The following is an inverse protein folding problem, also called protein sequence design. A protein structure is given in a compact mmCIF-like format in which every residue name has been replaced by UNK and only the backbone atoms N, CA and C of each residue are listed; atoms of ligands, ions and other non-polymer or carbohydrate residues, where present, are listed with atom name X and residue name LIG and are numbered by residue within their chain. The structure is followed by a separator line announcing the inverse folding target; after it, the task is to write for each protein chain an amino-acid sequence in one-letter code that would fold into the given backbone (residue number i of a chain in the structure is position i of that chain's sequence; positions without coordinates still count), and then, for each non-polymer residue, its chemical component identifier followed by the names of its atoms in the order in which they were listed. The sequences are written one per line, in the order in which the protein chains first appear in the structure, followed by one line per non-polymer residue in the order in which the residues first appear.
data_IF_229744775837
#
_entry.id   IF_229744775837
#
_cell.length_a   1.000
_cell.length_b   1.000
_cell.length_c   1.000
_cell.angle_alpha   90.00
_cell.angle_beta   90.00
_cell.angle_gamma   90.00
#
_symmetry.space_group_name_H-M   'P 1'
#
loop_
_entity.id
_entity.type
_entity.pdbx_description
1 polymer ?
#
# COMPACT_ATOMS: atom_id res chain seq x y z
N UNK A 1 -41.04 38.43 8.73
CA UNK A 1 -40.97 38.26 7.56
C UNK A 1 -40.19 37.29 7.50
N UNK A 2 -40.96 36.17 7.20
CA UNK A 2 -41.32 35.43 6.05
C UNK A 2 -40.21 34.29 5.31
N UNK A 3 -40.60 32.96 5.32
CA UNK A 3 -40.80 31.89 4.69
C UNK A 3 -40.35 31.37 3.54
N UNK A 4 -39.95 31.19 2.66
CA UNK A 4 -40.52 30.39 1.53
C UNK A 4 -39.65 29.56 0.98
N UNK A 5 -40.11 28.52 0.66
CA UNK A 5 -39.45 26.91 -0.15
C UNK A 5 -38.93 27.78 -1.44
N UNK A 6 -38.00 26.85 -2.05
CA UNK A 6 -38.29 26.63 -3.58
C UNK A 6 -37.84 25.46 -3.92
N UNK A 7 -38.75 24.33 -3.81
CA UNK A 7 -38.32 23.18 -4.48
C UNK A 7 -38.38 23.19 -6.09
N UNK A 8 -36.98 22.85 -6.43
CA UNK A 8 -36.59 23.45 -8.34
C UNK A 8 -37.04 21.98 -9.07
N UNK A 9 -38.17 21.99 -9.76
CA UNK A 9 -39.05 21.05 -10.66
C UNK A 9 -37.80 20.67 -11.55
N UNK A 10 -38.14 19.44 -12.13
CA UNK A 10 -37.25 18.60 -13.15
C UNK A 10 -37.42 19.10 -14.50
N UNK A 11 -36.96 19.12 -15.23
CA UNK A 11 -36.39 19.47 -16.80
C UNK A 11 -36.19 17.84 -17.39
N UNK A 12 -37.30 17.07 -17.70
CA UNK A 12 -37.02 15.97 -18.51
C UNK A 12 -36.21 16.31 -19.65
N UNK A 13 -35.46 16.31 -20.35
CA UNK A 13 -34.50 16.23 -21.66
C UNK A 13 -34.69 14.70 -22.31
N UNK A 14 -35.74 14.64 -23.32
CA UNK A 14 -35.65 13.27 -23.87
C UNK A 14 -34.61 13.87 -25.00
N UNK A 15 -33.42 13.28 -24.91
CA UNK A 15 -32.36 13.43 -26.04
C UNK A 15 -32.33 11.98 -26.20
N UNK A 16 -32.36 11.92 -27.72
CA UNK A 16 -32.74 10.81 -28.55
C UNK A 16 -31.76 9.67 -28.35
N UNK A 17 -32.64 8.35 -28.77
CA UNK A 17 -31.69 7.13 -28.08
C UNK A 17 -31.61 6.99 -29.61
N UNK A 18 -30.32 7.66 -30.06
CA UNK A 18 -29.16 6.87 -31.63
C UNK A 18 -29.42 5.59 -31.40
N UNK A 19 -30.07 4.46 -31.82
CA UNK A 19 -29.96 3.00 -32.09
C UNK A 19 -28.84 3.37 -33.08
N UNK A 20 -27.46 3.32 -33.09
CA UNK A 20 -26.32 3.49 -34.09
C UNK A 20 -25.92 1.70 -34.24
N UNK A 21 -26.84 0.93 -34.82
CA UNK A 21 -26.87 -0.40 -35.44
C UNK A 21 -25.84 -0.63 -36.18
N UNK A 22 -24.32 -0.17 -35.78
CA UNK A 22 -23.38 -0.88 -36.53
C UNK A 22 -22.99 -2.12 -36.66
N UNK A 23 -23.98 -2.73 -37.72
CA UNK A 23 -23.53 -3.99 -38.28
C UNK A 23 -22.45 -4.08 -38.92
N UNK A 24 -20.88 -4.05 -37.96
CA UNK A 24 -19.97 -4.16 -38.97
C UNK A 24 -19.45 -6.04 -38.72
N UNK A 25 -20.19 -6.46 -39.30
CA UNK A 25 -20.06 -8.30 -39.36
C UNK A 25 -18.14 -8.24 -39.73
N UNK A 26 -17.27 -8.66 -38.41
CA UNK A 26 -16.55 -9.48 -38.35
C UNK A 26 -16.59 -10.66 -38.41
N UNK A 27 -16.86 -11.94 -39.16
CA UNK A 27 -16.70 -12.94 -39.12
C UNK A 27 -15.11 -13.46 -38.60
N UNK A 28 -14.95 -13.80 -37.01
CA UNK A 28 -14.20 -14.06 -36.16
C UNK A 28 -14.09 -15.53 -36.34
N UNK A 29 -13.78 -16.51 -37.00
CA UNK A 29 -13.84 -17.78 -37.27
C UNK A 29 -13.19 -18.40 -35.74
N UNK A 30 -13.94 -20.01 -35.51
CA UNK A 30 -13.76 -20.27 -34.20
C UNK A 30 -12.42 -21.00 -34.35
N UNK A 31 -11.24 -20.59 -34.46
CA UNK A 31 -10.08 -21.61 -34.31
C UNK A 31 -9.98 -22.58 -32.75
N UNK A 32 -10.80 -23.83 -33.27
CA UNK A 32 -10.55 -24.87 -32.72
C UNK A 32 -9.50 -26.27 -32.86
N UNK A 33 -8.30 -25.34 -32.21
CA UNK A 33 -6.82 -26.27 -32.75
C UNK A 33 -5.92 -26.00 -31.62
N UNK A 34 -6.65 -26.37 -30.11
CA UNK A 34 -5.22 -26.66 -29.22
C UNK A 34 -5.73 -27.76 -28.43
N UNK A 35 -6.39 -28.82 -28.68
CA UNK A 35 -6.21 -30.18 -27.99
C UNK A 35 -4.60 -30.64 -27.77
N UNK A 36 -4.48 -31.28 -26.72
CA UNK A 36 -3.83 -31.96 -26.11
C UNK A 36 -2.75 -31.68 -25.97
N UNK A 37 -2.49 -32.36 -24.58
CA UNK A 37 -0.81 -32.63 -23.84
C UNK A 37 -0.72 -32.60 -22.50
N UNK A 38 -1.34 -33.63 -21.55
CA UNK A 38 -1.15 -33.51 -20.04
C UNK A 38 0.42 -33.28 -19.65
N UNK A 39 1.10 -32.82 -18.98
CA UNK A 39 2.16 -33.30 -17.95
C UNK A 39 1.56 -33.44 -16.03
N UNK A 40 1.45 -34.69 -15.84
CA UNK A 40 1.27 -35.34 -14.45
C UNK A 40 3.04 -35.11 -14.04
N UNK A 41 3.09 -33.91 -13.23
CA UNK A 41 4.30 -33.35 -13.18
C UNK A 41 4.73 -32.91 -11.66
N UNK A 42 5.33 -33.94 -10.84
CA UNK A 42 6.09 -34.31 -10.06
C UNK A 42 6.34 -33.69 -8.82
N UNK A 43 5.75 -34.33 -7.81
CA UNK A 43 5.51 -34.03 -5.85
C UNK A 43 7.50 -33.66 -6.02
N UNK A 44 8.00 -32.71 -5.90
CA UNK A 44 8.99 -32.36 -5.66
C UNK A 44 8.92 -32.14 -3.61
N UNK A 45 9.52 -33.20 -3.24
CA UNK A 45 9.47 -33.58 -1.73
C UNK A 45 11.26 -32.55 -1.23
N UNK A 46 11.09 -31.29 -1.23
CA UNK A 46 11.58 -30.70 -0.84
C UNK A 46 12.64 -30.69 0.34
N UNK A 47 13.05 -32.01 0.87
CA UNK A 47 13.92 -32.29 1.98
C UNK A 47 15.56 -30.66 1.84
N UNK A 48 14.93 -30.01 2.47
CA UNK A 48 15.73 -28.55 2.43
C UNK A 48 16.14 -28.99 4.17
N UNK A 49 16.93 -29.93 4.27
CA UNK A 49 18.36 -30.34 5.55
C UNK A 49 19.22 -28.86 5.65
N UNK A 50 18.82 -27.77 6.04
CA UNK A 50 19.75 -26.78 6.61
C UNK A 50 19.52 -26.73 8.09
N UNK A 51 20.46 -27.97 8.42
CA UNK A 51 21.10 -28.31 10.11
C UNK A 51 22.24 -27.38 10.09
N UNK A 52 21.81 -26.25 10.22
CA UNK A 52 22.52 -24.74 11.01
C UNK A 52 22.72 -24.68 12.47
N UNK A 53 23.21 -25.47 13.01
CA UNK A 53 23.82 -25.60 14.88
C UNK A 53 23.44 -24.02 14.76
N UNK A 54 22.55 -23.75 15.83
CA UNK A 54 22.92 -22.82 17.20
C UNK A 54 23.82 -23.40 17.98
N UNK A 55 25.31 -23.42 18.14
CA UNK A 55 25.62 -23.58 19.39
C UNK A 55 25.58 -22.23 20.51
N UNK A 56 24.50 -22.92 21.25
CA UNK A 56 24.18 -22.33 22.46
C UNK A 56 24.99 -22.20 23.14
N UNK A 57 26.10 -21.19 22.85
CA UNK A 57 27.46 -20.59 24.21
C UNK A 57 26.39 -20.21 25.24
N UNK A 58 26.18 -21.50 25.96
CA UNK A 58 26.05 -21.15 27.94
C UNK A 58 27.29 -20.27 27.82
N UNK A 59 27.00 -18.96 27.92
CA UNK A 59 28.29 -18.37 29.24
C UNK A 59 28.46 -18.45 30.13
N UNK A 60 28.36 -19.31 30.87
CA UNK A 60 28.27 -19.62 32.41
C UNK A 60 29.76 -18.83 33.02
N UNK A 61 29.38 -17.41 33.21
CA UNK A 61 30.36 -17.02 34.09
C UNK A 61 30.65 -17.83 35.43
N UNK A 62 31.24 -18.58 35.44
CA UNK A 62 32.03 -19.14 36.90
C UNK A 62 32.37 -17.63 37.83
N UNK A 63 31.57 -17.50 39.12
CA UNK A 63 32.13 -16.75 39.84
C UNK A 63 33.40 -17.21 40.72
N UNK A 64 34.68 -17.13 40.43
CA UNK A 64 36.09 -17.61 41.74
C UNK A 64 36.95 -16.17 41.60
N UNK A 65 36.33 -15.89 43.24
CA UNK A 65 37.40 -15.24 44.11
C UNK A 65 38.65 -14.90 43.78
N UNK A 66 39.05 -13.34 43.45
CA UNK A 66 39.81 -12.84 44.35
C UNK A 66 41.25 -12.48 44.03
N UNK A 67 41.17 -11.40 43.79
CA UNK A 67 42.72 -10.45 43.95
C UNK A 67 42.28 -8.88 44.09
N UNK A 68 42.50 -8.13 45.15
CA UNK A 68 42.51 -6.82 45.31
C UNK A 68 44.19 -6.10 45.18
N UNK A 69 43.89 -5.88 43.52
CA UNK A 69 44.92 -5.12 43.19
C UNK A 69 44.37 -4.26 42.16
N UNK A 70 44.74 -2.73 42.43
CA UNK A 70 44.12 -1.80 42.48
C UNK A 70 44.85 -1.51 40.73
N UNK A 71 43.74 -1.50 39.57
CA UNK A 71 44.07 -1.35 38.71
C UNK A 71 43.36 -0.25 38.13
N UNK A 72 43.30 1.05 37.38
CA UNK A 72 42.47 1.82 37.09
C UNK A 72 42.27 1.93 35.38
N UNK A 73 41.50 0.72 35.59
CA UNK A 73 40.99 0.25 34.10
C UNK A 73 39.95 1.62 34.00
N UNK A 74 40.56 2.16 33.10
CA UNK A 74 39.64 3.10 32.48
C UNK A 74 38.71 2.53 31.74
N UNK A 75 37.21 2.63 32.47
CA UNK A 75 36.27 1.97 32.25
C UNK A 75 35.91 2.68 30.70
N UNK A 76 36.13 1.81 29.71
CA UNK A 76 35.49 1.65 28.30
C UNK A 76 34.13 1.04 28.72
N UNK A 77 33.48 2.49 29.13
CA UNK A 77 31.66 1.68 28.81
C UNK A 77 31.32 1.45 27.41
N UNK A 78 31.02 0.42 27.34
CA UNK A 78 30.34 -0.07 25.89
C UNK A 78 29.37 0.13 25.82
N UNK A 79 29.32 1.65 25.25
CA UNK A 79 28.17 2.60 24.90
C UNK A 79 28.00 1.80 24.09
N UNK A 80 27.13 0.91 24.40
CA UNK A 80 25.80 -0.04 24.11
C UNK A 80 25.18 1.71 23.40
N UNK A 81 24.96 1.52 21.79
CA UNK A 81 24.14 2.86 21.37
C UNK A 81 22.55 2.22 21.78
N UNK A 82 22.35 1.95 22.74
CA UNK A 82 21.07 2.20 23.28
C UNK A 82 20.85 3.86 23.19
N UNK A 83 19.43 4.11 22.69
CA UNK A 83 18.94 5.19 22.64
C UNK A 83 19.08 6.64 22.18
N UNK A 84 19.53 6.41 21.06
CA UNK A 84 18.74 7.29 20.04
C UNK A 84 17.79 5.96 19.32
N UNK A 85 16.20 6.01 20.32
CA UNK A 85 15.51 5.13 20.25
C UNK A 85 14.83 4.91 19.38
N UNK A 86 14.94 5.18 17.93
CA UNK A 86 14.70 4.96 16.25
C UNK A 86 13.56 4.38 16.50
N UNK A 87 12.50 5.40 17.27
CA UNK A 87 10.87 5.36 17.44
C UNK A 87 10.43 6.22 17.02
N UNK A 88 10.97 7.38 16.57
CA UNK A 88 10.42 8.49 15.98
C UNK A 88 10.44 7.99 14.30
N UNK A 89 9.42 7.58 13.99
CA UNK A 89 8.50 7.22 12.72
C UNK A 89 8.24 8.05 12.10
N UNK A 90 8.59 9.76 12.48
CA UNK A 90 8.22 10.92 12.43
C UNK A 90 8.67 10.96 10.22
N UNK A 91 7.49 11.61 9.81
CA UNK A 91 8.09 11.54 8.51
C UNK A 91 8.80 12.99 7.84
N UNK A 92 10.10 13.17 7.13
CA UNK A 92 10.72 14.10 6.40
C UNK A 92 9.66 15.02 5.49
N UNK A 93 9.75 16.19 5.54
CA UNK A 93 8.77 16.85 5.11
C UNK A 93 9.30 17.12 3.42
N UNK A 94 8.46 16.99 2.80
CA UNK A 94 9.10 16.75 1.29
C UNK A 94 9.58 17.96 0.82
N UNK A 95 10.17 18.25 0.21
CA UNK A 95 10.64 19.46 -0.87
C UNK A 95 9.82 20.36 -1.72
N UNK A 96 8.98 19.57 -2.21
CA UNK A 96 7.94 19.73 -3.79
C UNK A 96 8.55 20.30 -4.53
N UNK A 97 7.56 21.72 -5.33
CA UNK A 97 7.92 21.98 -6.37
C UNK A 97 7.02 22.62 -6.63
N UNK A 98 7.35 24.41 -7.18
CA UNK A 98 6.82 25.07 -7.89
C UNK A 98 5.76 24.84 -8.92
N UNK A 99 6.65 23.64 -9.74
CA UNK A 99 5.32 22.98 -10.59
C UNK A 99 4.98 21.84 -10.20
N UNK A 100 3.64 21.37 -10.71
CA UNK A 100 2.64 19.99 -9.91
C UNK A 100 3.15 19.20 -11.55
N UNK A 101 3.94 17.97 -10.67
CA UNK A 101 4.34 17.17 -11.89
C UNK A 101 2.91 16.41 -12.67
N UNK A 102 2.94 16.16 -13.43
CA UNK A 102 2.29 15.52 -14.74
C UNK A 102 1.17 14.74 -14.29
N UNK A 103 1.86 13.26 -13.48
CA UNK A 103 0.78 12.63 -12.96
C UNK A 103 0.11 12.61 -11.98
N UNK A 104 0.28 14.15 -11.12
CA UNK A 104 -0.40 14.55 -10.38
C UNK A 104 -1.53 14.89 -10.31
N UNK A 105 -2.78 14.77 -10.34
CA UNK A 105 -4.35 15.53 -10.79
C UNK A 105 -4.23 17.09 -10.30
N UNK A 106 -3.38 17.36 -9.16
CA UNK A 106 -3.35 18.54 -8.47
C UNK A 106 -2.21 18.58 -7.40
N UNK A 107 -1.70 19.46 -7.08
CA UNK A 107 -0.90 19.53 -5.70
C UNK A 107 -1.03 20.74 -4.73
N UNK A 108 -1.27 20.85 -3.44
CA UNK A 108 -1.55 21.33 -2.45
C UNK A 108 -0.10 21.37 -1.77
N UNK A 109 0.59 22.46 -2.23
CA UNK A 109 2.00 22.38 -1.36
C UNK A 109 3.10 21.35 -1.51
N UNK A 110 3.79 20.55 -1.18
CA UNK A 110 4.45 19.42 -0.91
C UNK A 110 3.69 18.21 -1.35
N UNK A 111 2.85 18.34 -1.38
CA UNK A 111 1.43 16.99 -1.35
C UNK A 111 1.00 17.02 -3.08
N UNK A 112 1.67 15.73 -3.51
CA UNK A 112 1.33 15.13 -4.33
C UNK A 112 -0.56 14.92 -4.53
N UNK A 113 -1.57 15.36 -5.19
CA UNK A 113 -2.75 14.68 -4.70
C UNK A 113 -2.91 14.11 -6.21
N UNK A 114 -3.29 12.65 -6.26
CA UNK A 114 -4.12 11.63 -7.93
C UNK A 114 -5.52 11.59 -7.36
N UNK A 115 -6.35 11.57 -8.32
CA UNK A 115 -8.05 11.53 -8.00
C UNK A 115 -8.65 10.65 -9.08
N UNK A 116 -8.64 9.07 -8.69
CA UNK A 116 -9.04 7.90 -9.42
C UNK A 116 -10.70 8.21 -9.10
N UNK A 117 -11.79 9.42 -9.60
CA UNK A 117 -12.79 9.13 -9.49
C UNK A 117 -13.71 9.02 -10.47
N UNK A 118 -15.01 7.93 -10.30
CA UNK A 118 -15.83 7.32 -11.22
C UNK A 118 -15.11 5.59 -10.97
N UNK A 119 -16.10 5.24 -11.84
CA UNK A 119 -16.12 3.46 -12.10
C UNK A 119 -14.72 3.22 -12.71
N UNK A 120 -13.82 2.77 -12.42
CA UNK A 120 -12.80 2.16 -13.21
C UNK A 120 -11.81 2.99 -13.67
N UNK A 121 -11.60 4.07 -12.89
CA UNK A 121 -11.16 4.84 -13.72
C UNK A 121 -9.39 5.29 -13.72
N UNK A 122 -9.02 4.76 -12.68
CA UNK A 122 -7.43 4.16 -12.56
C UNK A 122 -7.73 2.57 -12.57
N UNK A 123 -8.22 1.66 -12.97
CA UNK A 123 -8.18 0.41 -13.23
C UNK A 123 -7.57 -0.54 -13.74
N UNK A 124 -6.17 -0.77 -13.65
CA UNK A 124 -4.96 -1.80 -14.06
C UNK A 124 -3.95 -0.89 -14.37
N UNK A 125 -4.02 0.53 -13.73
CA UNK A 125 -2.97 1.66 -14.00
C UNK A 125 -1.85 1.32 -12.56
N UNK A 126 -0.83 2.11 -13.08
CA UNK A 126 0.29 1.68 -12.72
C UNK A 126 0.86 3.13 -12.27
N UNK A 127 0.18 3.48 -10.68
CA UNK A 127 0.04 4.92 -10.00
C UNK A 127 1.66 5.06 -9.49
N UNK A 128 2.77 5.91 -9.99
CA UNK A 128 3.77 6.17 -9.38
C UNK A 128 3.70 7.66 -8.84
N UNK A 129 3.98 7.62 -7.50
CA UNK A 129 4.42 8.99 -6.96
C UNK A 129 5.58 9.50 -7.48
N UNK A 130 5.48 10.81 -7.85
CA UNK A 130 7.04 11.68 -7.89
C UNK A 130 7.52 11.54 -6.41
N UNK A 131 9.36 11.51 -6.16
CA UNK A 131 10.04 11.56 -5.74
C UNK A 131 9.96 12.40 -4.38
N UNK A 132 10.23 13.59 -5.13
CA UNK A 132 9.96 14.91 -4.21
C UNK A 132 8.94 15.99 -3.37
N UNK A 133 7.77 14.40 -3.59
CA UNK A 133 5.93 14.94 -2.80
C UNK A 133 6.08 13.92 -1.81
N UNK A 134 4.98 14.31 -0.60
CA UNK A 134 4.21 13.58 -0.38
C UNK A 134 3.12 13.06 -1.00
N UNK A 135 2.48 12.08 -1.32
CA UNK A 135 1.55 11.35 -2.19
C UNK A 135 0.27 10.96 -1.66
N UNK A 136 -0.90 11.83 -2.16
CA UNK A 136 -2.24 11.33 -1.95
C UNK A 136 -3.13 10.78 -2.62
N UNK A 137 -3.29 9.32 -2.83
CA UNK A 137 -4.23 8.52 -3.60
C UNK A 137 -5.29 8.36 -2.88
N UNK A 138 -6.56 8.97 -4.18
CA UNK A 138 -7.75 8.65 -3.88
C UNK A 138 -8.42 7.91 -5.01
N UNK A 139 -9.18 6.46 -4.36
CA UNK A 139 -9.88 5.74 -5.31
C UNK A 139 -11.42 5.95 -4.92
N UNK A 140 -12.47 6.35 -5.73
CA UNK A 140 -13.28 7.03 -5.57
C UNK A 140 -14.38 6.01 -6.31
N UNK A 141 -15.12 5.20 -6.19
CA UNK A 141 -16.06 4.34 -7.33
C UNK A 141 -15.68 2.83 -7.22
N UNK A 142 -16.58 2.01 -8.04
CA UNK A 142 -16.14 0.74 -8.19
C UNK A 142 -15.44 0.35 -8.69
N UNK A 143 -14.33 -0.49 -8.33
CA UNK A 143 -13.32 -0.73 -9.34
C UNK A 143 -12.38 0.31 -9.94
N UNK A 144 -12.16 1.19 -8.96
CA UNK A 144 -11.98 2.59 -9.45
C UNK A 144 -10.02 2.83 -9.57
N UNK A 145 -9.69 1.54 -8.70
CA UNK A 145 -7.98 1.52 -8.63
C UNK A 145 -7.99 -0.11 -8.55
N UNK A 146 -9.03 -1.09 -9.40
CA UNK A 146 -9.01 -2.36 -9.21
C UNK A 146 -7.61 -2.96 -10.14
N UNK A 147 -6.71 -3.79 -9.39
CA UNK A 147 -5.92 -4.54 -9.74
C UNK A 147 -4.67 -3.51 -10.53
N UNK A 148 -4.69 -2.71 -10.32
CA UNK A 148 -3.20 -1.64 -10.68
C UNK A 148 -2.71 -1.71 -9.60
N UNK A 149 -1.32 -0.82 -9.63
CA UNK A 149 -0.24 -0.66 -8.61
C UNK A 149 -0.06 0.94 -8.23
N UNK A 150 0.15 1.10 -6.90
CA UNK A 150 0.74 2.38 -6.46
C UNK A 150 1.97 2.08 -5.68
N UNK A 151 2.81 2.74 -6.41
CA UNK A 151 4.53 2.94 -6.12
C UNK A 151 4.69 4.18 -5.20
N UNK A 152 4.97 4.69 -3.85
CA UNK A 152 5.29 5.27 -2.92
C UNK A 152 6.47 5.82 -3.01
N UNK A 153 6.77 7.16 -3.25
CA UNK A 153 8.08 7.91 -2.93
C UNK A 153 8.93 6.96 -1.49
N UNK A 154 10.35 7.44 -1.92
CA UNK A 154 11.57 6.33 -0.65
C UNK A 154 11.29 6.59 0.35
N UNK A 155 11.16 8.03 0.56
CA UNK A 155 11.24 9.18 1.94
C UNK A 155 9.81 10.09 2.36
N UNK A 156 9.14 9.93 1.51
CA UNK A 156 7.88 10.74 2.30
C UNK A 156 6.62 10.24 2.54
N UNK A 157 5.74 10.92 2.98
CA UNK A 157 4.15 10.04 3.08
C UNK A 157 3.51 9.83 2.35
N UNK A 158 2.64 8.27 2.30
CA UNK A 158 2.29 8.40 0.87
C UNK A 158 0.87 7.46 1.98
N UNK A 159 -0.61 8.31 1.34
CA UNK A 159 -1.56 7.54 1.57
C UNK A 159 -2.56 7.34 0.71
N UNK A 160 -2.72 6.27 0.49
CA UNK A 160 -4.17 5.56 -0.12
C UNK A 160 -5.69 5.52 0.41
N UNK A 161 -6.56 6.36 -0.14
CA UNK A 161 -7.95 6.45 0.08
C UNK A 161 -8.55 5.38 -1.07
N UNK A 162 -9.56 4.20 -0.15
CA UNK A 162 -10.04 3.81 -0.84
C UNK A 162 -11.69 3.93 -0.33
N UNK A 163 -12.57 4.25 -1.59
CA UNK A 163 -13.60 4.84 -0.67
C UNK A 163 -14.92 4.33 -1.68
N UNK A 164 -15.74 4.31 -2.01
CA UNK A 164 -17.16 4.07 -2.56
C UNK A 164 -16.91 2.93 -3.67
N UNK A 165 -18.18 2.27 -3.75
CA UNK A 165 -18.28 1.41 -4.69
C UNK A 165 -17.95 -0.01 -4.04
N UNK A 166 -17.89 -1.28 -4.80
CA UNK A 166 -17.27 -2.66 -4.25
C UNK A 166 -15.93 -2.54 -5.15
N UNK A 167 -14.74 -3.34 -4.71
CA UNK A 167 -13.46 -3.48 -5.11
C UNK A 167 -13.05 -1.94 -5.04
N UNK A 168 -12.94 -0.81 -4.68
CA UNK A 168 -12.26 0.43 -5.10
C UNK A 168 -10.68 0.12 -5.70
N UNK A 169 -10.08 -0.41 -4.18
CA UNK A 169 -8.79 -1.17 -4.65
C UNK A 169 -8.48 -2.15 -4.62
N UNK A 170 -9.60 -3.05 -4.87
CA UNK A 170 -9.67 -4.72 -5.61
C UNK A 170 -8.09 -4.80 -5.96
N UNK A 171 -7.61 -6.13 -5.32
CA UNK A 171 -6.20 -6.59 -5.61
C UNK A 171 -5.48 -5.60 -5.79
N UNK A 172 -4.90 -4.95 -5.22
CA UNK A 172 -4.17 -3.32 -5.55
C UNK A 172 -2.77 -3.77 -4.66
N UNK A 173 -1.53 -3.97 -5.50
CA UNK A 173 -0.43 -3.93 -4.54
C UNK A 173 0.17 -2.23 -4.54
N UNK A 174 0.40 -1.94 -3.31
CA UNK A 174 1.09 -0.89 -2.60
C UNK A 174 2.41 -0.94 -1.91
N UNK A 175 2.81 -0.24 -2.51
CA UNK A 175 4.49 -0.43 -2.30
C UNK A 175 5.21 0.72 -1.88
N UNK A 176 5.71 0.73 -0.56
CA UNK A 176 5.96 1.73 0.77
C UNK A 176 7.18 1.79 0.27
N UNK A 177 8.53 3.21 0.55
CA UNK A 177 9.18 3.56 1.35
C UNK A 177 9.80 3.29 2.39
N UNK A 178 10.59 4.30 2.77
CA UNK A 178 11.17 4.70 4.03
C UNK A 178 10.44 5.72 5.04
N UNK A 179 9.18 6.76 4.18
CA UNK A 179 8.02 7.09 4.23
C UNK A 179 7.15 6.13 5.13
N UNK A 180 6.12 7.52 6.10
CA UNK A 180 4.33 6.57 6.56
C UNK A 180 4.38 6.40 5.31
N UNK A 181 3.27 4.80 5.15
CA UNK A 181 2.53 4.49 4.25
C UNK A 181 1.31 4.03 4.91
N UNK A 182 -0.23 4.74 4.75
CA UNK A 182 -1.01 4.26 5.18
C UNK A 182 -2.30 4.64 3.79
N UNK A 183 -3.07 2.97 4.07
CA UNK A 183 -4.13 2.36 3.43
C UNK A 183 -5.17 2.79 4.31
N UNK A 184 -6.72 3.73 4.21
CA UNK A 184 -8.04 3.97 4.34
C UNK A 184 -8.95 2.85 4.02
N UNK A 185 -9.34 2.52 4.35
CA UNK A 185 -10.61 1.17 3.35
C UNK A 185 -11.90 2.36 4.16
N UNK A 186 -12.95 2.91 3.44
CA UNK A 186 -13.92 3.41 3.71
C UNK A 186 -15.01 2.32 4.22
N UNK A 187 -16.02 2.81 4.24
CA UNK A 187 -17.54 1.85 4.55
C UNK A 187 -17.71 0.73 4.14
N UNK A 188 -17.97 0.97 2.91
CA UNK A 188 -18.91 -0.23 1.73
C UNK A 188 -18.02 -1.32 2.12
N UNK A 189 -18.40 -2.53 1.35
CA UNK A 189 -17.98 -3.79 2.43
C UNK A 189 -17.32 -3.98 1.12
N UNK A 190 -15.93 -4.77 1.37
CA UNK A 190 -14.48 -5.31 -0.10
C UNK A 190 -14.44 -4.31 -0.79
N UNK A 191 -14.28 -2.89 -0.16
CA UNK A 191 -13.37 -1.59 -0.62
C UNK A 191 -11.89 -2.32 -0.84
N UNK A 192 -11.24 -3.15 -0.38
CA UNK A 192 -10.32 -3.29 0.13
C UNK A 192 -9.72 -4.68 -0.11
N UNK A 193 -10.63 -5.24 -0.82
CA UNK A 193 -10.48 -6.54 -0.83
C UNK A 193 -9.73 -7.39 -2.02
N UNK A 194 -8.59 -7.90 -1.12
CA UNK A 194 -7.23 -8.20 -1.79
C UNK A 194 -6.48 -7.41 -1.59
N UNK A 195 -6.14 -5.88 -1.37
CA UNK A 195 -5.29 -5.26 -1.39
C UNK A 195 -4.30 -5.58 -0.48
N UNK A 196 -3.24 -5.06 -1.33
CA UNK A 196 -1.69 -5.55 -0.19
C UNK A 196 -0.92 -4.48 -0.33
N UNK A 197 -0.36 -4.04 0.65
CA UNK A 197 0.89 -3.04 1.05
C UNK A 197 2.28 -3.48 1.13
N UNK A 198 3.06 -3.32 0.37
CA UNK A 198 4.87 -3.77 1.51
C UNK A 198 5.08 -2.57 2.03
N UNK A 199 5.12 -3.08 3.16
CA UNK A 199 5.68 -1.76 4.34
C UNK A 199 6.82 -1.95 4.07
N UNK A 200 7.66 -0.86 3.72
CA UNK A 200 9.00 -0.38 3.58
C UNK A 200 9.89 0.15 5.59
N UNK A 201 10.71 0.77 5.38
CA UNK A 201 11.38 0.99 7.11
C UNK A 201 10.30 2.28 7.99
N UNK A 202 9.16 2.94 7.26
CA UNK A 202 8.55 3.83 7.72
C UNK A 202 7.01 3.21 8.95
N UNK A 203 6.57 4.18 9.32
CA UNK A 203 5.31 3.92 9.67
C UNK A 203 4.28 3.20 8.71
N UNK A 204 3.54 2.43 8.90
CA UNK A 204 2.91 1.38 7.98
C UNK A 204 1.77 1.09 8.76
N UNK A 205 0.68 1.41 8.30
CA UNK A 205 -0.85 1.57 8.87
C UNK A 205 -2.00 1.00 8.06
N UNK A 206 -3.22 0.61 8.08
CA UNK A 206 -4.39 0.22 7.90
C UNK A 206 -5.61 0.28 8.26
N UNK A 207 -6.64 1.16 7.91
CA UNK A 207 -7.62 1.46 8.61
C UNK A 207 -8.66 0.81 7.75
N UNK A 208 -9.43 -0.24 8.41
CA UNK A 208 -10.70 -0.82 7.96
C UNK A 208 -11.99 -0.92 8.69
N UNK A 209 -12.88 -0.95 8.36
CA UNK A 209 -13.99 -0.60 8.43
C UNK A 209 -14.54 -1.72 8.58
N UNK A 210 -14.29 -2.62 7.63
CA UNK A 210 -15.07 -3.81 7.47
C UNK A 210 -13.79 -4.93 8.07
N UNK A 211 -13.75 -5.74 9.64
CA UNK A 211 -12.63 -6.96 9.09
C UNK A 211 -12.99 -7.81 8.84
N UNK A 212 -13.36 -8.72 7.68
CA UNK A 212 -13.44 -9.73 7.28
C UNK A 212 -12.46 -9.78 6.31
N UNK A 213 -12.26 -8.79 5.82
CA UNK A 213 -11.17 -8.90 4.39
C UNK A 213 -10.13 -7.71 4.61
N UNK A 214 -9.13 -7.90 5.86
CA UNK A 214 -7.91 -7.22 5.69
C UNK A 214 -6.88 -6.74 4.80
N UNK A 215 -6.39 -5.81 4.78
CA UNK A 215 -5.47 -5.94 3.68
C UNK A 215 -3.74 -6.81 3.81
N UNK A 216 -3.27 -7.39 3.24
CA UNK A 216 -2.29 -7.95 3.09
C UNK A 216 -1.09 -7.23 3.55
N UNK A 217 -0.47 -7.15 5.27
CA UNK A 217 0.90 -6.24 5.25
C UNK A 217 2.29 -7.12 4.68
N UNK A 218 2.58 -7.61 3.72
CA UNK A 218 4.36 -8.30 3.90
C UNK A 218 4.84 -6.83 4.50
N UNK A 219 6.16 -7.44 4.93
CA UNK A 219 7.34 -6.65 5.34
C UNK A 219 6.81 -5.58 6.67
N UNK A 220 5.93 -5.70 7.12
CA UNK A 220 5.50 -5.13 8.90
C UNK A 220 6.67 -5.22 9.84
N UNK A 221 7.20 -6.13 9.50
CA UNK A 221 8.70 -6.51 10.80
C UNK A 221 9.59 -5.56 10.36
N UNK A 222 10.07 -4.86 9.32
CA UNK A 222 10.54 -3.77 8.98
C UNK A 222 10.43 -2.87 8.99
N UNK A 223 9.04 -2.32 9.50
CA UNK A 223 8.65 -1.03 9.48
C UNK A 223 8.84 -0.68 10.66
N UNK A 224 9.17 0.78 11.04
CA UNK A 224 9.56 1.47 12.60
C UNK A 224 8.16 1.11 13.31
N UNK A 225 6.85 1.02 12.91
CA UNK A 225 5.69 0.75 13.24
C UNK A 225 4.59 0.24 12.33
N UNK A 226 4.05 -0.62 12.17
CA UNK A 226 3.05 -1.40 11.59
C UNK A 226 1.70 -1.64 12.90
N UNK A 227 0.22 -0.88 12.26
CA UNK A 227 -0.59 -0.93 12.92
C UNK A 227 -1.79 -2.21 11.72
N UNK A 228 -2.14 -2.79 11.64
CA UNK A 228 -2.60 -3.81 10.84
C UNK A 228 -4.37 -3.42 10.63
N UNK A 229 -4.97 -3.83 9.98
CA UNK A 229 -6.75 -4.16 10.48
C UNK A 229 -6.71 -5.76 11.17
#
# INVERSE_FOLDING_TARGET
METSVNCGAARRRLLAVFVSACLCGCLIEPNTLFDSGGRDGDHGVGTSETAGDPTTGDGDGDPTTGDPTTGDGDGDGDGDPTTGDGDDCSDLEAPGSDQCPGECTSCRGNVCVIECAGESQCEGQDIVCPQDYECEVTCEGTDACDTGSVTCPDLYACTLTCEGGNDACGDLPMSCGQGSCTINCGEASGVCKGASIKCGAGACSATCLDPTQPPSMPGCDAACSCSPC
#
